data_IF_661368671565
#
_entry.id   IF_661368671565
#
_cell.length_a   1.000
_cell.length_b   1.000
_cell.length_c   1.000
_cell.angle_alpha   90.00
_cell.angle_beta   90.00
_cell.angle_gamma   90.00
#
_symmetry.space_group_name_H-M   'P 1'
#
loop_
_entity.id
_entity.type
_entity.pdbx_description
1 polymer ?
#
# COMPACT_ATOMS: atom_id res chain seq x y z
N UNK A 1 48.36 75.97 -40.96
CA UNK A 1 48.60 74.65 -40.78
C UNK A 1 48.12 73.82 -39.73
N UNK A 2 47.46 72.88 -39.96
CA UNK A 2 46.98 71.93 -41.08
C UNK A 2 47.70 70.62 -40.96
N UNK A 3 47.02 69.59 -40.53
CA UNK A 3 47.86 68.14 -41.05
C UNK A 3 49.14 67.49 -39.65
N UNK A 4 48.42 66.20 -39.26
CA UNK A 4 47.53 65.04 -39.49
C UNK A 4 47.76 63.92 -38.20
N UNK A 5 46.89 63.55 -37.98
CA UNK A 5 47.24 61.76 -37.81
C UNK A 5 46.18 61.51 -36.82
N UNK A 6 44.97 61.27 -37.44
CA UNK A 6 44.56 59.15 -36.96
C UNK A 6 43.94 59.17 -35.88
N UNK A 7 42.53 58.91 -36.39
CA UNK A 7 41.25 57.87 -35.88
C UNK A 7 41.55 57.44 -34.04
N UNK A 8 40.21 57.49 -33.69
CA UNK A 8 38.99 57.37 -33.84
C UNK A 8 38.04 55.64 -33.71
N UNK A 9 38.21 55.22 -32.81
CA UNK A 9 37.43 54.07 -32.23
C UNK A 9 36.42 54.47 -31.37
N UNK A 10 35.02 54.45 -31.56
CA UNK A 10 34.01 55.23 -30.45
C UNK A 10 34.10 54.67 -29.04
N UNK A 11 34.05 54.57 -28.30
CA UNK A 11 33.19 54.30 -27.08
C UNK A 11 31.68 54.15 -26.99
N UNK A 12 31.09 52.94 -26.93
CA UNK A 12 29.37 53.07 -26.89
C UNK A 12 29.09 51.57 -26.14
N UNK A 13 28.59 51.65 -24.72
CA UNK A 13 27.40 50.95 -24.66
C UNK A 13 28.15 50.04 -23.58
N UNK A 14 28.05 50.27 -22.13
CA UNK A 14 27.00 50.16 -21.55
C UNK A 14 26.23 48.65 -21.48
N UNK A 15 26.44 47.76 -20.22
CA UNK A 15 25.93 46.66 -19.42
C UNK A 15 26.59 45.85 -19.11
N UNK A 16 27.10 45.54 -17.79
CA UNK A 16 26.62 45.05 -16.59
C UNK A 16 26.05 44.56 -16.59
N UNK A 17 26.60 43.06 -16.33
CA UNK A 17 26.42 41.83 -15.41
C UNK A 17 24.90 41.10 -15.92
N UNK A 18 25.23 39.86 -16.48
CA UNK A 18 24.49 38.63 -16.00
C UNK A 18 25.41 37.35 -16.27
N UNK A 19 26.28 37.24 -15.20
CA UNK A 19 26.42 36.07 -15.62
C UNK A 19 25.52 34.85 -15.56
N UNK A 20 24.65 34.19 -16.56
CA UNK A 20 23.33 33.79 -16.20
C UNK A 20 24.25 32.16 -16.31
N UNK A 21 24.16 31.81 -14.97
CA UNK A 21 24.27 30.53 -14.96
C UNK A 21 22.70 29.93 -15.52
N UNK A 22 23.53 29.27 -16.54
CA UNK A 22 22.52 28.10 -17.35
C UNK A 22 22.55 26.74 -16.38
N UNK A 23 22.19 26.89 -14.81
CA UNK A 23 21.42 25.83 -14.24
C UNK A 23 20.13 25.50 -15.12
N UNK A 24 20.51 24.70 -16.12
CA UNK A 24 19.34 24.03 -16.59
C UNK A 24 19.28 23.11 -15.35
N UNK A 25 17.80 23.64 -14.67
CA UNK A 25 17.52 22.30 -13.74
C UNK A 25 16.83 21.68 -15.08
N UNK A 26 17.27 20.45 -15.39
CA UNK A 26 17.00 19.42 -15.79
C UNK A 26 15.42 19.26 -14.52
N UNK A 27 14.21 19.87 -14.55
CA UNK A 27 13.48 19.27 -13.94
C UNK A 27 12.85 18.22 -14.71
N UNK A 28 13.40 17.13 -13.89
CA UNK A 28 12.92 15.75 -14.21
C UNK A 28 11.71 15.65 -14.20
N UNK A 29 10.80 15.71 -15.77
CA UNK A 29 9.49 15.73 -15.89
C UNK A 29 8.60 14.66 -14.81
N UNK A 30 8.54 14.77 -13.39
CA UNK A 30 8.11 13.66 -12.57
C UNK A 30 6.89 13.48 -13.51
N UNK A 31 6.47 12.42 -13.22
CA UNK A 31 4.71 11.93 -13.77
C UNK A 31 3.76 12.81 -12.98
N UNK A 32 2.95 13.07 -14.15
CA UNK A 32 1.49 13.24 -13.01
C UNK A 32 0.56 12.46 -13.18
N UNK A 33 0.22 12.22 -11.67
CA UNK A 33 -0.80 11.74 -11.14
C UNK A 33 -2.26 12.50 -12.24
N UNK A 34 -2.79 11.62 -12.65
CA UNK A 34 -4.33 11.56 -13.60
C UNK A 34 -5.60 10.95 -12.37
N UNK A 35 -6.51 11.66 -12.79
CA UNK A 35 -7.40 10.86 -12.40
C UNK A 35 -8.16 10.48 -13.36
N UNK A 36 -8.11 8.45 -13.06
CA UNK A 36 -9.00 7.89 -14.31
C UNK A 36 -10.46 7.48 -14.40
N UNK A 37 -10.80 6.78 -13.19
CA UNK A 37 -12.19 6.30 -13.30
C UNK A 37 -12.60 6.70 -11.51
N UNK A 38 -14.27 6.85 -11.60
CA UNK A 38 -14.69 6.60 -10.10
C UNK A 38 -15.57 7.90 -9.64
N UNK A 39 -15.66 8.24 -8.81
CA UNK A 39 -16.37 9.54 -7.92
C UNK A 39 -15.52 10.55 -8.03
N UNK A 40 -15.01 11.15 -8.88
CA UNK A 40 -13.68 12.48 -8.35
C UNK A 40 -14.56 13.74 -7.45
N UNK A 41 -14.92 12.95 -5.98
CA UNK A 41 -14.94 13.85 -4.99
C UNK A 41 -13.68 14.21 -4.31
N UNK A 42 -13.91 15.49 -3.41
CA UNK A 42 -12.91 16.31 -3.00
C UNK A 42 -11.72 15.80 -2.44
N UNK A 43 -11.86 14.27 -1.60
CA UNK A 43 -11.05 13.44 -1.56
C UNK A 43 -10.20 12.80 -2.23
N UNK A 44 -10.78 12.82 -3.41
CA UNK A 44 -9.56 12.09 -5.14
C UNK A 44 -8.79 13.47 -5.53
N UNK A 45 -9.65 14.42 -5.33
CA UNK A 45 -8.70 15.58 -5.72
C UNK A 45 -7.50 16.17 -5.10
N UNK A 46 -7.95 15.87 -3.58
CA UNK A 46 -6.68 16.44 -2.66
C UNK A 46 -6.31 15.03 -2.58
N UNK A 47 -5.70 14.09 -2.50
CA UNK A 47 -5.07 13.24 -2.96
C UNK A 47 -4.27 13.33 -4.47
N UNK A 48 -5.09 13.33 -5.13
CA UNK A 48 -4.32 13.58 -6.67
C UNK A 48 -3.83 15.05 -6.42
N UNK A 49 -3.90 15.95 -6.19
CA UNK A 49 -2.72 17.34 -5.27
C UNK A 49 -1.51 17.10 -4.69
N UNK A 50 -1.73 15.94 -3.71
CA UNK A 50 -1.16 15.67 -2.99
C UNK A 50 0.53 14.51 -3.35
N UNK A 51 -0.33 13.72 -3.86
CA UNK A 51 0.45 12.63 -5.21
C UNK A 51 1.05 13.44 -6.32
N UNK A 52 0.92 14.32 -6.62
CA UNK A 52 1.60 15.12 -7.42
C UNK A 52 2.53 16.31 -6.91
N UNK A 53 2.94 16.64 -5.78
CA UNK A 53 3.77 16.67 -4.91
C UNK A 53 5.17 15.99 -4.32
N UNK A 54 4.86 14.97 -4.64
CA UNK A 54 5.72 14.17 -4.61
C UNK A 54 6.57 14.00 -5.48
N UNK A 55 8.04 14.04 -5.02
CA UNK A 55 8.87 13.43 -6.53
C UNK A 55 9.09 11.86 -6.60
N UNK A 56 8.19 11.48 -7.91
CA UNK A 56 8.60 9.63 -8.12
C UNK A 56 9.64 9.62 -9.20
N UNK A 57 11.08 9.25 -8.98
CA UNK A 57 12.00 8.86 -10.28
C UNK A 57 11.46 7.74 -10.92
N UNK A 58 12.65 7.34 -11.19
CA UNK A 58 12.80 6.11 -12.48
C UNK A 58 11.46 5.01 -12.07
N UNK A 59 10.36 4.50 -12.07
CA UNK A 59 9.21 3.87 -11.79
C UNK A 59 10.19 2.15 -12.33
N UNK A 60 10.98 2.57 -13.63
CA UNK A 60 11.51 1.23 -13.89
C UNK A 60 12.49 0.53 -13.43
N UNK A 61 12.99 1.10 -11.75
CA UNK A 61 13.84 0.90 -10.80
C UNK A 61 12.67 0.76 -9.36
N UNK A 62 11.81 1.08 -9.20
CA UNK A 62 10.88 0.68 -8.23
C UNK A 62 10.66 -0.53 -8.10
N UNK A 63 10.55 -1.00 -6.96
CA UNK A 63 9.67 -2.60 -6.39
C UNK A 63 8.17 -2.77 -6.56
N UNK A 64 7.97 -3.51 -6.99
CA UNK A 64 6.36 -3.50 -7.09
C UNK A 64 5.97 -3.35 -5.85
N UNK A 65 4.54 -1.98 -6.17
CA UNK A 65 3.82 -1.10 -5.19
C UNK A 65 5.01 -0.84 -4.29
N UNK A 66 5.94 -0.07 -4.29
CA UNK A 66 6.87 0.96 -3.36
C UNK A 66 6.27 2.37 -3.19
N UNK A 67 5.94 2.99 -4.28
CA UNK A 67 5.61 4.49 -3.76
C UNK A 67 4.24 4.46 -3.37
N UNK A 68 3.18 4.36 -4.51
CA UNK A 68 1.90 4.46 -4.11
C UNK A 68 0.82 3.96 -2.82
N UNK A 69 1.40 3.15 -2.43
CA UNK A 69 1.34 2.38 -1.05
C UNK A 69 1.28 3.47 0.11
N UNK A 70 2.64 3.84 -0.15
CA UNK A 70 3.11 4.77 1.24
C UNK A 70 3.01 6.30 0.88
N UNK A 71 2.88 6.58 -0.38
CA UNK A 71 2.54 7.96 -0.75
C UNK A 71 1.11 8.39 -0.23
N UNK A 72 -0.51 7.11 -0.62
CA UNK A 72 -1.56 7.61 0.42
C UNK A 72 -1.76 7.79 1.79
N UNK A 73 -0.80 6.66 2.54
CA UNK A 73 -0.33 6.57 3.53
C UNK A 73 0.27 8.56 4.41
N UNK A 74 0.96 9.02 3.26
CA UNK A 74 1.47 10.16 3.51
C UNK A 74 0.20 11.55 3.74
N UNK A 75 -0.96 10.86 3.00
CA UNK A 75 -1.60 12.10 3.09
C UNK A 75 -2.16 12.80 4.45
N UNK A 76 -1.94 14.27 4.90
CA UNK A 76 -1.51 14.28 6.40
C UNK A 76 -3.27 14.52 7.02
N UNK A 77 -3.96 14.22 6.38
CA UNK A 77 -5.33 13.99 6.86
C UNK A 77 -5.99 12.65 7.01
N UNK A 78 -4.93 12.21 6.06
CA UNK A 78 -5.31 10.55 7.17
C UNK A 78 -4.46 10.20 8.66
N UNK A 79 -5.27 9.93 9.09
CA UNK A 79 -5.05 8.85 10.66
C UNK A 79 -4.86 7.23 10.94
N UNK A 80 -3.72 7.20 11.31
CA UNK A 80 -3.56 5.72 11.19
C UNK A 80 -4.49 5.17 12.30
N UNK A 81 -5.23 4.19 12.23
CA UNK A 81 -6.57 3.34 13.34
C UNK A 81 -5.73 3.03 14.75
N UNK A 82 -6.36 2.70 15.47
CA UNK A 82 -5.82 2.79 17.24
C UNK A 82 -5.55 1.55 16.86
N UNK A 83 -4.54 0.40 16.75
CA UNK A 83 -3.97 -0.50 16.35
C UNK A 83 -3.20 -0.80 17.93
N UNK A 84 -3.50 -1.67 18.91
CA UNK A 84 -2.83 -2.38 19.92
C UNK A 84 -2.21 -3.36 19.28
N UNK A 85 -0.35 -3.10 19.93
CA UNK A 85 0.14 -4.04 19.51
C UNK A 85 0.38 -5.52 20.41
N UNK A 86 0.40 -6.67 19.89
CA UNK A 86 0.08 -7.51 20.49
C UNK A 86 1.66 -8.18 20.62
N UNK A 87 2.22 -9.17 21.54
CA UNK A 87 3.22 -9.69 21.37
C UNK A 87 3.39 -10.80 20.46
N UNK A 88 4.45 -10.62 19.17
CA UNK A 88 4.45 -11.53 18.40
C UNK A 88 4.42 -13.01 19.06
N UNK A 89 5.52 -13.45 20.04
CA UNK A 89 6.11 -13.87 20.08
C UNK A 89 5.16 -15.46 21.21
N UNK A 90 4.17 -14.50 22.01
CA UNK A 90 2.81 -14.98 22.76
C UNK A 90 2.00 -15.52 22.01
N UNK A 91 1.85 -15.00 21.01
CA UNK A 91 1.38 -15.08 19.74
C UNK A 91 1.71 -16.29 18.33
N UNK A 92 2.69 -16.62 18.65
CA UNK A 92 3.22 -17.29 17.52
C UNK A 92 2.44 -18.61 16.79
N UNK A 93 1.17 -19.33 17.73
CA UNK A 93 0.47 -19.91 17.16
C UNK A 93 -0.40 -19.40 16.39
N UNK A 94 -0.91 -18.48 16.13
CA UNK A 94 -2.26 -17.26 15.66
C UNK A 94 -1.18 -16.94 13.71
N UNK A 95 -0.05 -16.43 14.45
CA UNK A 95 0.58 -15.80 12.97
C UNK A 95 0.98 -17.08 12.35
N UNK A 96 1.51 -18.25 12.85
CA UNK A 96 1.32 -19.76 11.86
C UNK A 96 0.35 -19.62 11.13
N UNK A 97 -1.00 -19.46 11.88
CA UNK A 97 -2.38 -20.22 11.10
C UNK A 97 -2.55 -18.82 9.90
N UNK A 98 -2.53 -17.56 10.48
CA UNK A 98 -2.47 -16.81 9.07
C UNK A 98 -1.76 -16.77 8.15
N UNK A 99 -0.46 -17.63 8.83
CA UNK A 99 0.43 -17.80 7.01
C UNK A 99 0.41 -18.97 6.35
N UNK A 100 -0.76 -19.71 7.38
CA UNK A 100 -0.84 -21.05 6.33
C UNK A 100 -2.65 -20.69 5.71
N UNK A 101 -2.90 -19.53 6.37
CA UNK A 101 -4.38 -19.21 5.83
C UNK A 101 -4.09 -18.36 3.69
N UNK A 102 -2.73 -17.40 4.15
CA UNK A 102 -2.49 -16.15 3.29
C UNK A 102 -1.72 -17.14 1.98
N UNK A 103 -1.51 -18.87 2.20
CA UNK A 103 -0.84 -19.38 1.40
C UNK A 103 -1.64 -20.98 0.50
N UNK A 104 -2.87 -21.05 1.60
CA UNK A 104 -3.62 -22.09 0.54
C UNK A 104 -4.76 -21.42 0.63
N UNK A 105 -5.31 -20.04 0.64
CA UNK A 105 -5.90 -19.58 -0.18
C UNK A 105 -7.53 -19.92 0.59
N UNK A 106 -8.57 -18.93 1.19
CA UNK A 106 -9.85 -19.70 1.85
C UNK A 106 -10.32 -20.74 1.45
N UNK A 107 -10.51 -21.01 -0.10
CA UNK A 107 -11.25 -22.34 0.10
C UNK A 107 -10.41 -23.58 0.68
N UNK A 108 -9.44 -23.63 -0.08
CA UNK A 108 -8.56 -24.94 0.78
C UNK A 108 -8.12 -25.12 2.42
N UNK A 109 -8.36 -23.58 3.04
CA UNK A 109 -8.48 -23.10 4.50
C UNK A 109 -9.41 -24.03 5.24
N UNK A 110 -10.78 -22.95 4.64
CA UNK A 110 -11.63 -23.52 6.07
C UNK A 110 -12.85 -24.48 5.14
N UNK A 111 -12.02 -25.35 4.13
CA UNK A 111 -12.85 -26.54 3.13
C UNK A 111 -14.37 -25.78 2.67
N UNK A 112 -14.59 -25.01 1.91
CA UNK A 112 -15.55 -24.72 1.48
C UNK A 112 -15.41 -24.21 0.00
N UNK A 113 -15.32 -25.23 -0.57
CA UNK A 113 -14.86 -24.89 -2.50
C UNK A 113 -16.04 -24.28 -2.79
N UNK A 114 -16.10 -23.91 -4.08
CA UNK A 114 -16.83 -23.12 -5.23
C UNK A 114 -17.11 -24.62 -5.72
N UNK A 115 -18.28 -25.18 -6.12
CA UNK A 115 -18.23 -26.10 -7.28
C UNK A 115 -17.27 -26.32 -8.15
N UNK A 116 -16.57 -27.15 -8.19
CA UNK A 116 -15.42 -27.24 -9.51
C UNK A 116 -14.05 -26.37 -8.86
N UNK A 117 -13.58 -26.05 -7.68
CA UNK A 117 -12.42 -25.87 -7.30
C UNK A 117 -11.91 -26.48 -6.05
N UNK A 118 -11.96 -27.62 -5.99
CA UNK A 118 -10.84 -28.65 -5.54
C UNK A 118 -9.99 -28.36 -4.65
N UNK A 119 -9.30 -28.51 -3.67
CA UNK A 119 -8.57 -27.48 -2.77
C UNK A 119 -6.80 -28.51 -3.15
N UNK A 120 -6.36 -27.44 -3.72
CA UNK A 120 -4.74 -27.42 -3.34
C UNK A 120 -4.10 -28.24 -2.20
N UNK A 121 -5.31 -27.99 -0.94
CA UNK A 121 -4.29 -28.97 0.18
C UNK A 121 -5.12 -30.36 0.10
N UNK A 122 -6.08 -30.28 -0.13
CA UNK A 122 -6.86 -31.76 -0.51
C UNK A 122 -5.98 -32.58 -1.36
N UNK A 123 -5.77 -32.08 -2.73
CA UNK A 123 -4.90 -32.89 -3.23
C UNK A 123 -2.99 -32.99 -3.09
N UNK A 124 -2.52 -32.15 -2.17
CA UNK A 124 -1.34 -32.67 -1.53
C UNK A 124 -1.32 -34.08 -1.16
N UNK A 125 -0.18 -34.83 -1.53
CA UNK A 125 0.49 -35.83 -0.63
C UNK A 125 0.58 -35.62 1.07
N UNK A 126 0.48 -36.62 2.07
CA UNK A 126 0.84 -36.37 3.42
C UNK A 126 2.30 -35.83 3.45
N UNK A 127 3.68 -36.24 2.81
CA UNK A 127 4.48 -35.26 2.70
C UNK A 127 4.66 -34.35 2.62
N UNK A 128 3.87 -33.66 0.98
CA UNK A 128 3.38 -32.47 0.78
C UNK A 128 3.27 -31.33 1.84
N UNK A 129 1.94 -31.69 2.24
CA UNK A 129 1.54 -31.21 3.76
C UNK A 129 2.44 -30.81 4.59
N UNK A 130 2.79 -31.97 4.74
CA UNK A 130 4.45 -31.41 6.01
C UNK A 130 5.21 -31.13 5.90
N UNK A 131 5.47 -30.73 4.25
CA UNK A 131 6.83 -29.90 4.07
C UNK A 131 6.30 -28.09 3.83
N UNK A 132 4.96 -28.20 3.66
CA UNK A 132 4.65 -26.93 3.53
C UNK A 132 4.29 -26.73 5.05
N UNK A 133 3.42 -27.26 6.08
CA UNK A 133 3.49 -26.90 7.65
C UNK A 133 4.81 -26.47 7.98
N UNK A 134 5.95 -27.11 7.23
CA UNK A 134 7.23 -27.07 8.30
C UNK A 134 7.98 -25.88 7.65
N UNK A 135 7.78 -25.08 6.33
CA UNK A 135 7.91 -23.94 5.63
C UNK A 135 7.01 -23.02 6.16
N UNK A 136 5.97 -22.91 7.02
CA UNK A 136 5.02 -21.95 6.70
C UNK A 136 5.59 -21.75 8.77
N UNK A 137 5.68 -22.88 9.83
CA UNK A 137 6.10 -22.38 10.85
C UNK A 137 7.86 -21.45 10.70
N UNK A 138 8.73 -21.95 10.05
CA UNK A 138 9.92 -21.32 9.43
C UNK A 138 9.40 -19.54 9.51
N UNK A 139 8.85 -19.72 8.53
CA UNK A 139 7.89 -18.36 7.88
C UNK A 139 7.61 -17.35 9.24
N UNK A 140 7.06 -18.06 10.41
CA UNK A 140 6.79 -17.96 11.67
C UNK A 140 7.43 -17.06 12.03
N UNK A 141 8.61 -18.20 12.90
CA UNK A 141 9.55 -17.82 13.21
C UNK A 141 10.26 -16.89 13.20
N UNK A 142 11.02 -17.14 11.76
CA UNK A 142 11.66 -15.80 10.72
C UNK A 142 10.72 -14.31 10.63
N UNK A 143 9.31 -14.39 10.87
CA UNK A 143 8.66 -12.85 11.33
C UNK A 143 9.03 -12.32 12.52
N UNK A 144 8.69 -13.25 13.67
CA UNK A 144 8.89 -12.93 14.95
C UNK A 144 10.45 -12.55 15.50
N UNK A 145 11.83 -13.03 14.74
CA UNK A 145 12.84 -13.33 14.89
C UNK A 145 13.57 -11.73 13.97
N UNK A 146 12.80 -11.32 13.24
CA UNK A 146 13.41 -9.99 12.54
C UNK A 146 12.61 -8.59 12.51
N UNK A 147 11.74 -9.09 14.48
CA UNK A 147 10.80 -7.84 14.80
C UNK A 147 9.81 -7.49 13.73
N UNK A 148 8.90 -8.45 13.05
CA UNK A 148 7.62 -8.52 12.73
C UNK A 148 6.61 -8.15 13.97
N UNK A 149 5.41 -7.14 13.88
CA UNK A 149 4.62 -6.58 14.58
C UNK A 149 3.12 -7.00 13.73
N UNK A 150 2.50 -7.38 15.44
CA UNK A 150 1.58 -8.26 15.71
C UNK A 150 0.34 -7.09 16.05
N UNK A 151 -0.67 -6.61 15.19
CA UNK A 151 -1.39 -5.55 16.00
C UNK A 151 -2.62 -6.11 15.88
N UNK A 152 -3.65 -5.64 16.91
CA UNK A 152 -5.20 -5.71 16.99
C UNK A 152 -6.04 -4.34 16.56
N UNK A 153 -6.52 -4.27 16.28
CA UNK A 153 -7.82 -3.29 16.42
C UNK A 153 -9.42 -3.95 16.88
N UNK A 154 -10.18 -3.35 17.32
CA UNK A 154 -11.26 -4.20 17.57
C UNK A 154 -12.43 -3.03 17.33
N UNK A 155 -12.95 -2.91 15.89
CA UNK A 155 -14.07 -2.21 15.59
C UNK A 155 -14.98 -2.90 14.80
N UNK A 156 -16.33 -2.02 14.09
CA UNK A 156 -17.12 -2.54 13.03
C UNK A 156 -16.01 -2.21 11.56
N UNK A 157 -15.59 -2.66 10.71
CA UNK A 157 -14.69 -2.65 9.86
C UNK A 157 -15.72 -2.94 8.50
N UNK A 158 -16.62 -3.98 8.63
CA UNK A 158 -17.53 -3.90 7.28
C UNK A 158 -19.20 -4.55 7.93
N UNK A 159 -20.07 -4.22 7.15
CA UNK A 159 -21.11 -4.56 7.58
C UNK A 159 -21.96 -5.87 7.00
N UNK A 160 -21.29 -6.01 5.52
CA UNK A 160 -21.42 -7.62 4.90
C UNK A 160 -20.23 -7.67 4.11
N UNK A 161 -19.90 -8.96 4.41
CA UNK A 161 -19.13 -9.86 3.94
C UNK A 161 -19.28 -10.34 2.18
N UNK A 162 -20.59 -10.26 2.03
CA UNK A 162 -21.36 -10.29 0.75
C UNK A 162 -20.60 -9.94 -0.65
N UNK A 163 -19.28 -10.37 -0.99
CA UNK A 163 -19.33 -9.82 -2.73
C UNK A 163 -19.76 -11.28 -3.80
N UNK A 164 -19.93 -12.53 -2.53
CA UNK A 164 -20.89 -13.71 -3.61
C UNK A 164 -21.57 -14.84 -3.44
N UNK A 165 -22.10 -14.15 -1.52
CA UNK A 165 -23.53 -14.57 -0.98
C UNK A 165 -23.44 -13.84 0.48
N UNK A 166 -24.76 -13.68 0.57
CA UNK A 166 -25.09 -12.51 1.96
C UNK A 166 -24.41 -13.19 3.24
N UNK A 167 -23.40 -12.52 3.86
CA UNK A 167 -23.00 -12.72 4.71
C UNK A 167 -22.77 -11.69 5.63
N UNK A 168 -23.57 -11.63 6.18
CA UNK A 168 -23.50 -10.23 7.22
C UNK A 168 -22.65 -10.20 8.54
N UNK A 169 -22.00 -8.99 8.80
CA UNK A 169 -21.26 -9.09 10.06
C UNK A 169 -22.28 -9.23 11.46
N UNK A 170 -21.74 -10.09 12.42
CA UNK A 170 -22.71 -10.04 13.24
C UNK A 170 -22.54 -8.50 14.07
N UNK A 171 -23.99 -8.16 14.87
CA UNK A 171 -23.92 -6.85 15.33
C UNK A 171 -22.20 -7.14 16.62
N UNK A 172 -22.32 -5.84 16.70
CA UNK A 172 -21.25 -5.44 17.43
C UNK A 172 -19.49 -4.89 17.13
N UNK A 173 -18.48 -4.91 17.85
CA UNK A 173 -17.02 -4.99 17.10
C UNK A 173 -16.82 -6.62 16.12
N UNK A 174 -15.59 -6.44 15.43
CA UNK A 174 -14.94 -7.24 14.85
C UNK A 174 -13.50 -7.30 15.03
N UNK A 175 -12.68 -8.43 15.86
CA UNK A 175 -11.40 -8.38 15.76
C UNK A 175 -10.42 -8.15 14.97
N UNK A 176 -9.99 -7.53 14.64
CA UNK A 176 -8.94 -7.24 13.00
C UNK A 176 -8.04 -7.72 13.81
N UNK A 177 -6.85 -8.22 12.88
CA UNK A 177 -5.26 -9.24 12.89
C UNK A 177 -4.21 -8.17 11.92
N UNK A 178 -3.46 -6.94 11.90
CA UNK A 178 -2.60 -7.13 10.70
C UNK A 178 -1.47 -7.13 11.45
N UNK A 179 -0.80 -8.18 10.22
CA UNK A 179 0.96 -8.26 10.11
C UNK A 179 1.66 -7.73 9.48
N UNK A 180 2.55 -6.67 10.12
CA UNK A 180 3.90 -5.89 9.65
C UNK A 180 5.23 -6.07 9.43
N UNK A 181 5.62 -6.34 8.78
CA UNK A 181 6.94 -6.95 8.27
C UNK A 181 7.91 -5.43 7.84
N UNK A 182 9.18 -5.62 8.97
CA UNK A 182 10.38 -4.85 8.29
C UNK A 182 10.26 -5.42 7.62
N UNK A 183 10.70 -4.52 6.23
CA UNK A 183 10.87 -4.54 4.81
C UNK A 183 12.05 -3.81 4.61
N UNK A 184 13.44 -3.87 4.80
CA UNK A 184 14.51 -3.34 4.71
C UNK A 184 14.62 -2.90 3.28
N UNK A 185 14.27 -4.03 2.26
CA UNK A 185 14.73 -4.23 0.93
C UNK A 185 14.11 -3.05 0.36
N UNK A 186 12.69 -3.35 0.22
CA UNK A 186 11.88 -1.90 -0.04
C UNK A 186 11.80 -0.85 0.51
N UNK A 187 12.34 -0.41 1.74
CA UNK A 187 12.40 0.76 2.14
C UNK A 187 13.66 1.40 1.80
N UNK A 188 14.93 0.63 1.31
CA UNK A 188 16.09 0.53 0.80
C UNK A 188 15.79 1.31 -0.85
N UNK A 189 14.66 0.42 -1.48
CA UNK A 189 14.16 0.25 -2.89
C UNK A 189 13.94 1.95 -2.87
N UNK A 190 12.47 2.08 -2.31
CA UNK A 190 11.59 3.36 -1.82
C UNK A 190 12.30 4.54 -1.50
N UNK A 191 14.06 4.61 -0.80
CA UNK A 191 14.53 5.36 -0.99
C UNK A 191 15.13 6.46 -2.15
N UNK A 192 15.62 5.46 -3.09
CA UNK A 192 15.53 5.81 -4.18
C UNK A 192 14.47 6.04 -4.95
N UNK A 193 13.36 5.94 -5.35
CA UNK A 193 12.48 5.83 -6.66
C UNK A 193 11.59 6.82 -5.38
N UNK A 194 11.55 7.01 -4.02
CA UNK A 194 10.22 7.94 -3.28
C UNK A 194 11.20 8.82 -2.11
N UNK A 195 12.08 9.42 -2.06
CA UNK A 195 12.85 9.99 -0.83
C UNK A 195 12.33 10.60 -0.02
N UNK A 196 10.92 10.53 -0.20
CA UNK A 196 10.35 12.49 0.92
C UNK A 196 9.22 10.75 1.84
N UNK A 197 8.94 9.39 0.93
CA UNK A 197 8.15 8.21 1.68
C UNK A 197 8.74 7.43 1.82
N UNK A 198 10.17 7.86 2.04
CA UNK A 198 11.44 6.50 2.52
C UNK A 198 11.15 5.81 4.13
N UNK A 199 10.62 7.14 5.00
CA UNK A 199 10.62 6.96 6.25
C UNK A 199 9.94 6.72 6.69
N UNK A 200 8.89 5.52 5.55
CA UNK A 200 8.05 4.50 6.49
C UNK A 200 8.22 3.23 6.69
N UNK A 201 9.22 2.58 7.49
CA UNK A 201 9.89 1.79 7.86
C UNK A 201 9.30 -0.10 8.24
N UNK A 202 7.99 0.30 7.31
CA UNK A 202 6.94 -1.13 7.43
C UNK A 202 6.27 -1.41 5.98
N UNK A 203 6.29 -2.70 5.47
CA UNK A 203 5.83 -3.56 4.01
C UNK A 203 4.55 -3.06 4.38
N UNK A 204 3.38 -3.23 3.25
CA UNK A 204 2.10 -3.68 3.14
C UNK A 204 1.65 -4.89 4.67
N UNK A 205 0.70 -4.22 5.10
CA UNK A 205 -0.20 -4.90 5.82
C UNK A 205 -0.30 -6.04 5.18
N UNK A 206 -0.78 -7.24 6.05
CA UNK A 206 -1.97 -8.84 6.16
C UNK A 206 -3.03 -8.21 6.28
N UNK A 207 -4.25 -8.03 6.54
CA UNK A 207 -5.45 -7.75 7.77
C UNK A 207 -5.86 -9.25 7.76
N UNK A 208 -6.72 -9.55 9.04
CA UNK A 208 -7.66 -10.63 8.91
C UNK A 208 -8.39 -10.67 9.90
N UNK A 209 -9.29 -10.75 9.93
CA UNK A 209 -10.67 -11.00 10.93
C UNK A 209 -10.55 -12.09 11.22
N UNK A 210 -10.64 -12.36 12.18
CA UNK A 210 -9.70 -13.63 13.76
C UNK A 210 -10.97 -13.21 14.78
N UNK A 211 -11.12 -14.66 15.49
CA UNK A 211 -11.94 -14.66 16.51
C UNK A 211 -11.88 -13.57 18.01
N UNK A 212 -12.24 -13.25 18.48
CA UNK A 212 -12.19 -12.35 19.78
C UNK A 212 -11.32 -12.56 20.67
N UNK A 213 -11.07 -13.85 20.88
CA UNK A 213 -10.28 -14.54 21.56
C UNK A 213 -8.16 -15.05 21.38
N UNK A 214 -8.69 -14.40 19.70
CA UNK A 214 -7.45 -14.00 18.86
C UNK A 214 -6.56 -16.23 18.63
N UNK A 215 -7.71 -16.96 18.90
CA UNK A 215 -7.32 -18.52 19.11
C UNK A 215 -7.31 -18.98 17.03
N UNK A 216 -7.77 -17.54 16.64
CA UNK A 216 -7.76 -17.97 14.69
C UNK A 216 -8.50 -17.54 14.24
N UNK A 217 -8.50 -17.51 12.63
CA UNK A 217 -9.08 -17.23 11.95
C UNK A 217 -10.76 -17.04 12.21
N UNK A 218 -11.61 -16.22 11.97
CA UNK A 218 -13.00 -16.00 11.76
C UNK A 218 -13.37 -17.39 10.98
N UNK A 219 -13.73 -18.14 10.70
CA UNK A 219 -13.93 -19.28 10.02
C UNK A 219 -15.56 -19.29 9.89
N UNK A 220 -16.27 -18.18 10.22
CA UNK A 220 -17.82 -17.92 10.41
C UNK A 220 -17.78 -16.91 8.16
N UNK A 221 -16.53 -16.47 8.57
CA UNK A 221 -16.76 -15.32 7.19
C UNK A 221 -16.97 -16.27 5.90
N UNK A 222 -15.92 -17.43 5.72
CA UNK A 222 -15.43 -18.44 4.79
C UNK A 222 -15.07 -17.72 4.06
N UNK A 223 -15.30 -17.85 2.51
CA UNK A 223 -14.74 -17.26 1.90
C UNK A 223 -14.66 -15.84 1.66
N UNK A 224 -14.97 -15.25 2.32
CA UNK A 224 -14.68 -13.79 2.15
C UNK A 224 -13.90 -13.19 3.31
N UNK A 225 -13.43 -14.05 4.35
CA UNK A 225 -12.09 -13.61 4.74
C UNK A 225 -11.02 -12.86 4.11
N UNK A 226 -10.36 -13.62 2.52
CA UNK A 226 -9.85 -12.96 1.74
C UNK A 226 -9.86 -11.30 1.56
N UNK A 227 -11.36 -10.93 1.50
CA UNK A 227 -11.80 -9.56 1.33
C UNK A 227 -10.67 -8.11 1.62
N UNK A 228 -10.17 -8.21 2.50
CA UNK A 228 -8.73 -7.44 3.41
C UNK A 228 -7.42 -7.63 3.30
N UNK A 229 -7.16 -8.94 2.33
CA UNK A 229 -6.01 -8.94 2.32
C UNK A 229 -5.03 -8.07 1.41
N UNK A 230 -4.52 -7.60 1.40
CA UNK A 230 -3.63 -6.47 1.01
C UNK A 230 -4.24 -4.88 0.98
N UNK A 231 -5.85 -4.74 1.73
CA UNK A 231 -6.45 -3.70 1.88
C UNK A 231 -5.50 -2.97 3.26
N UNK A 232 -5.51 -1.66 3.11
CA UNK A 232 -5.12 -0.66 4.71
C UNK A 232 -6.05 0.03 4.84
N UNK A 233 -6.71 0.28 6.05
CA UNK A 233 -7.71 1.22 6.56
C UNK A 233 -6.85 2.07 7.18
N UNK A 234 -7.41 3.44 6.62
CA UNK A 234 -7.01 4.61 7.31
C UNK A 234 -8.44 5.23 7.24
N UNK A 235 -8.20 6.18 8.59
CA UNK A 235 -9.21 6.95 9.31
C UNK A 235 -8.90 8.88 8.54
N UNK A 236 -10.07 9.16 8.10
CA UNK A 236 -10.19 10.65 8.10
C UNK A 236 -12.03 11.11 8.30
N UNK A 237 -11.09 11.88 9.44
CA UNK A 237 -12.35 12.80 10.59
C UNK A 237 -12.78 11.58 10.86
N UNK A 238 -12.29 10.34 11.80
CA UNK A 238 -12.87 8.89 12.23
C UNK A 238 -13.79 8.08 11.42
N UNK A 239 -13.98 8.10 10.16
CA UNK A 239 -14.30 7.32 9.17
C UNK A 239 -13.68 6.60 8.11
N UNK A 240 -13.65 5.54 8.24
CA UNK A 240 -12.69 4.27 7.68
C UNK A 240 -12.77 4.61 5.84
N UNK A 241 -11.45 4.70 5.24
CA UNK A 241 -11.08 5.04 4.20
C UNK A 241 -10.48 3.70 3.83
N UNK A 242 -10.34 2.88 2.86
CA UNK A 242 -9.66 1.60 2.62
C UNK A 242 -8.61 1.82 1.29
N UNK A 243 -7.56 1.83 1.79
CA UNK A 243 -6.85 1.60 0.23
C UNK A 243 -7.10 0.08 -0.17
N UNK A 244 -7.77 0.15 -1.68
CA UNK A 244 -8.44 -1.11 -1.85
C UNK A 244 -7.52 -1.70 -2.94
N UNK A 245 -6.61 -0.84 -3.78
CA UNK A 245 -5.73 -1.48 -4.81
C UNK A 245 -4.58 -0.70 -4.83
N UNK A 246 -3.27 -1.06 -4.83
CA UNK A 246 -1.85 -0.48 -5.27
C UNK A 246 -1.14 -1.23 -6.02
N UNK A 247 -0.94 -0.79 -7.31
CA UNK A 247 -0.02 -1.74 -8.37
C UNK A 247 1.14 -0.95 -8.53
N UNK A 248 2.24 -0.97 -9.29
CA UNK A 248 3.04 -0.41 -9.34
C UNK A 248 3.35 1.47 -10.04
N UNK A 249 1.70 1.42 -10.46
CA UNK A 249 1.55 3.11 -11.19
C UNK A 249 0.29 3.52 -10.93
N UNK A 250 -0.91 2.47 -9.93
CA UNK A 250 -2.12 2.89 -9.67
C UNK A 250 -2.31 3.22 -7.90
N UNK A 251 -3.31 3.69 -7.07
CA UNK A 251 -3.94 3.91 -6.45
C UNK A 251 -5.30 3.86 -6.69
N UNK A 252 -5.50 3.06 -5.74
CA UNK A 252 -7.02 2.91 -6.01
C UNK A 252 -7.75 3.25 -4.12
N UNK A 253 -9.01 4.05 -3.81
CA UNK A 253 -9.21 4.49 -2.78
C UNK A 253 -10.68 4.08 -2.59
N UNK A 254 -11.10 3.57 -1.56
CA UNK A 254 -12.56 2.66 -1.47
C UNK A 254 -13.20 3.05 0.18
N UNK A 255 -14.35 3.00 -0.01
CA UNK A 255 -15.21 2.99 1.42
C UNK A 255 -16.21 1.81 1.45
N UNK A 256 -16.13 1.68 2.67
CA UNK A 256 -17.21 0.28 2.98
C UNK A 256 -18.80 1.12 2.63
N UNK A 257 -19.44 0.76 1.65
CA UNK A 257 -20.87 0.99 1.10
C UNK A 257 -21.93 -0.05 1.63
N UNK A 258 -21.30 -0.95 2.86
CA UNK A 258 -21.83 -2.33 3.57
C UNK A 258 -21.61 -3.52 3.08
N UNK A 259 -20.69 -3.93 1.72
CA UNK A 259 -20.67 -5.14 0.97
C UNK A 259 -18.92 -4.77 1.32
N UNK A 260 -18.07 -4.77 2.05
CA UNK A 260 -16.85 -3.73 1.94
C UNK A 260 -16.17 -2.90 1.24
N UNK A 261 -14.81 -2.68 0.93
CA UNK A 261 -14.31 -1.82 0.25
C UNK A 261 -14.60 -1.68 -1.27
N UNK A 262 -15.70 -0.27 -1.29
CA UNK A 262 -16.00 -0.43 -2.33
C UNK A 262 -15.29 0.83 -3.30
N UNK A 263 -14.27 0.76 -4.56
CA UNK A 263 -13.56 1.98 -4.83
C UNK A 263 -14.49 2.99 -5.99
N UNK A 264 -14.06 3.95 -4.75
CA UNK A 264 -14.63 5.55 -5.37
C UNK A 264 -13.37 5.98 -6.27
N UNK A 265 -12.27 5.82 -6.00
CA UNK A 265 -11.48 6.45 -7.09
C UNK A 265 -10.01 6.15 -7.02
N UNK A 266 -9.80 6.08 -8.97
CA UNK A 266 -8.42 5.00 -9.17
C UNK A 266 -7.73 6.32 -9.46
N UNK A 267 -6.29 6.53 -9.07
CA UNK A 267 -5.33 7.74 -9.60
C UNK A 267 -4.17 6.91 -10.30
N UNK A 268 -3.50 7.25 -11.31
CA UNK A 268 -3.07 6.61 -12.34
C UNK A 268 -2.13 7.61 -12.46
N UNK A 269 -0.46 7.00 -12.04
CA UNK A 269 1.01 7.18 -12.63
C UNK A 269 1.34 7.44 -13.67
N UNK A 270 1.07 8.64 -14.96
CA UNK A 270 1.69 8.31 -15.90
C UNK A 270 3.20 8.82 -16.36
N UNK A 271 4.06 7.79 -16.76
CA UNK A 271 5.66 8.10 -16.80
C UNK A 271 5.86 9.22 -18.13
N UNK A 272 6.88 9.92 -17.96
CA UNK A 272 7.20 10.52 -19.04
C UNK A 272 7.62 10.31 -20.33
N UNK A 273 7.48 9.19 -20.73
CA UNK A 273 7.73 8.32 -22.26
C UNK A 273 6.37 7.64 -22.77
N UNK A 274 5.27 8.35 -22.25
CA UNK A 274 3.64 8.32 -22.82
C UNK A 274 3.24 9.50 -22.78
N UNK A 275 3.65 10.56 -22.79
CA UNK A 275 3.66 11.79 -23.03
C UNK A 275 4.06 12.19 -25.00
#
# INVERSE_FOLDING_TARGET
MALKGKMLVKLSGWKLGALFCLACTTQAVAGSWEFHTGEEDELCIAMREHLNKLTVRDLKEAPTNSCATTAVRSYPEFEIPPWEELDAKQHETLIYELFRFLNLDTVAYFGRARLGALDLWTEMTKEQQENFNRMQLEKTHRFIERGGRLRVWRTRLVEDFGITNEIYAAPGPQTIVQLRYPDEIRETANRKVCPELSRAPYAPSYLFFVTDDLGGLDSRLGYTADTLVGSEPLLLDGKIVFRAGAGPTVVTLGRDEGSGPHDFCSLHYQSSEEK
#
